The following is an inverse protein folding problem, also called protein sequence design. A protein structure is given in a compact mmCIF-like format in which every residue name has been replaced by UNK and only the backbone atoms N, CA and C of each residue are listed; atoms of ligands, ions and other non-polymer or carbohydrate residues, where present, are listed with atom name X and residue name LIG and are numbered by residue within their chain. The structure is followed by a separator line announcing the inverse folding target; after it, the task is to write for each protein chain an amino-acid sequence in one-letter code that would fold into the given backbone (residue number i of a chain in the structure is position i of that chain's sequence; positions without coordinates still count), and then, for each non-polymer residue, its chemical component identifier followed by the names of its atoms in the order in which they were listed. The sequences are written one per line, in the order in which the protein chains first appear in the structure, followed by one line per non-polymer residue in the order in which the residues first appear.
data_IF_400745326138
#
_entry.id   IF_400745326138
#
_cell.length_a   1.000
_cell.length_b   1.000
_cell.length_c   1.000
_cell.angle_alpha   90.00
_cell.angle_beta   90.00
_cell.angle_gamma   90.00
#
_symmetry.space_group_name_H-M   'P 1'
#
loop_
_entity.id
_entity.type
_entity.pdbx_description
1 polymer ?
#
# COMPACT_ATOMS: atom_id res chain seq x y z
N UNK A 1 15.82 8.59 42.74
CA UNK A 1 14.54 8.89 41.59
C UNK A 1 15.01 8.14 40.52
N UNK A 2 14.33 6.71 40.73
CA UNK A 2 13.73 5.73 39.20
C UNK A 2 12.59 6.56 38.41
N UNK A 3 13.69 6.72 37.02
CA UNK A 3 13.06 7.76 36.89
C UNK A 3 12.48 6.44 35.14
N UNK A 4 10.87 6.39 36.07
CA UNK A 4 9.81 5.70 35.40
C UNK A 4 10.16 5.89 34.05
N UNK A 5 10.61 5.22 32.73
CA UNK A 5 10.45 5.20 31.34
C UNK A 5 9.11 5.28 31.07
N UNK A 6 8.32 6.69 30.96
CA UNK A 6 7.22 6.49 30.20
C UNK A 6 7.25 6.20 28.86
N UNK A 7 7.33 4.61 28.38
CA UNK A 7 6.82 4.34 27.07
C UNK A 7 5.64 4.61 26.86
N UNK A 8 5.58 5.33 25.51
CA UNK A 8 4.09 5.86 25.38
C UNK A 8 3.64 4.51 25.39
N UNK A 9 1.97 4.54 25.37
CA UNK A 9 1.30 3.30 25.36
C UNK A 9 2.10 3.09 23.32
N UNK A 10 2.47 1.57 23.10
CA UNK A 10 2.28 1.84 21.59
C UNK A 10 1.34 1.96 21.01
N UNK A 11 1.36 2.63 19.81
CA UNK A 11 0.17 3.36 18.97
C UNK A 11 -0.39 2.31 18.43
N UNK A 12 -1.89 2.46 18.47
CA UNK A 12 -3.21 1.39 18.20
C UNK A 12 -2.44 0.67 17.01
N UNK A 13 -1.80 0.87 15.87
CA UNK A 13 -1.26 0.83 14.40
C UNK A 13 -0.04 -0.70 14.96
N UNK A 14 0.46 -0.33 16.23
CA UNK A 14 1.14 -1.60 16.12
C UNK A 14 0.43 -2.97 16.74
N UNK A 15 -0.85 -2.91 17.43
CA UNK A 15 -1.51 -3.92 17.07
C UNK A 15 -2.12 -4.98 16.18
N UNK A 16 -1.82 -3.77 15.12
CA UNK A 16 -2.64 -4.24 13.99
C UNK A 16 -0.92 -4.98 13.50
N UNK A 17 -1.69 -6.42 13.18
CA UNK A 17 -0.66 -7.53 12.17
C UNK A 17 0.14 -7.21 10.93
N UNK A 18 1.45 -7.08 10.75
CA UNK A 18 1.40 -6.54 9.51
C UNK A 18 1.34 -6.90 7.87
N UNK A 19 0.53 -8.19 7.87
CA UNK A 19 -0.61 -8.62 6.87
C UNK A 19 -1.64 -7.78 6.67
N UNK A 20 -2.30 -7.55 7.95
CA UNK A 20 -2.87 -6.04 8.12
C UNK A 20 -2.99 -4.26 7.66
N UNK A 21 -2.01 -4.40 7.83
CA UNK A 21 -1.51 -3.14 7.86
C UNK A 21 -1.06 -3.24 5.99
N UNK A 22 -0.20 -4.03 5.59
CA UNK A 22 -0.18 -4.54 4.02
C UNK A 22 -0.88 -4.46 3.37
N UNK A 23 -2.40 -4.76 3.97
CA UNK A 23 -3.74 -4.74 3.32
C UNK A 23 -3.98 -3.44 3.33
N UNK A 24 -4.14 -2.94 4.53
CA UNK A 24 -4.80 -1.03 4.29
C UNK A 24 -3.63 -0.33 3.46
N UNK A 25 -2.29 -0.40 3.37
CA UNK A 25 -1.44 0.30 2.65
C UNK A 25 -1.91 -0.25 0.87
N UNK A 26 -2.08 -1.50 0.50
CA UNK A 26 -2.08 -1.75 -0.97
C UNK A 26 -3.90 -1.67 -1.22
N UNK A 27 -4.57 -1.64 -0.20
CA UNK A 27 -6.29 -0.99 -1.03
C UNK A 27 -6.52 0.49 -0.73
N UNK A 28 -5.66 1.07 0.52
CA UNK A 28 -6.34 2.67 0.60
C UNK A 28 -4.88 3.26 -0.26
N UNK A 29 -3.60 2.86 -0.59
CA UNK A 29 -2.87 3.75 -0.59
C UNK A 29 -2.45 3.36 -2.07
N UNK A 30 -3.54 2.88 -3.01
CA UNK A 30 -3.27 3.00 -4.92
C UNK A 30 -1.94 3.80 -5.05
N UNK A 31 -1.56 5.31 -4.22
CA UNK A 31 -0.92 6.03 -5.22
C UNK A 31 0.60 5.76 -4.29
N UNK A 32 1.57 6.23 -5.16
CA UNK A 32 3.19 5.46 -4.72
C UNK A 32 3.47 6.58 -4.05
N UNK A 33 3.11 7.97 -3.98
CA UNK A 33 3.25 9.37 -3.55
C UNK A 33 2.78 9.05 -1.86
N UNK A 34 1.73 8.57 -1.80
CA UNK A 34 1.26 8.23 -0.44
C UNK A 34 2.19 7.10 0.22
N UNK A 35 2.12 6.41 -0.24
CA UNK A 35 2.68 4.89 0.25
C UNK A 35 4.65 5.49 0.58
N UNK A 36 5.17 6.77 -0.25
CA UNK A 36 6.33 7.36 0.39
C UNK A 36 6.30 8.25 1.45
N UNK A 37 5.16 8.79 1.83
CA UNK A 37 4.62 9.46 2.90
C UNK A 37 4.32 8.71 4.13
N UNK A 38 3.62 7.27 3.79
CA UNK A 38 3.31 6.41 4.97
C UNK A 38 4.36 5.23 5.43
N UNK A 39 6.01 5.95 5.35
CA UNK A 39 7.13 5.55 5.37
C UNK A 39 7.69 5.97 7.06
N UNK A 40 6.89 7.28 6.76
CA UNK A 40 7.51 8.53 7.86
C UNK A 40 6.43 8.26 9.36
N UNK A 41 5.50 7.46 9.39
CA UNK A 41 4.78 7.50 9.96
C UNK A 41 5.18 6.42 11.58
N UNK A 42 5.95 5.75 11.37
CA UNK A 42 7.04 5.01 12.47
C UNK A 42 7.85 3.97 11.71
N UNK A 43 8.84 3.69 12.27
CA UNK A 43 9.66 2.65 11.62
C UNK A 43 9.11 1.16 11.17
N UNK A 44 7.99 0.73 11.72
CA UNK A 44 7.26 -0.74 11.15
C UNK A 44 6.81 -0.36 9.93
N UNK A 45 5.83 0.87 9.50
CA UNK A 45 5.61 1.11 8.02
C UNK A 45 6.72 1.51 7.27
N UNK A 46 7.84 1.84 7.48
CA UNK A 46 8.70 1.92 6.54
C UNK A 46 9.60 0.60 6.49
N UNK A 47 9.76 -0.31 7.62
CA UNK A 47 10.17 -1.65 7.00
C UNK A 47 9.37 -2.69 6.19
N UNK A 48 8.22 -2.50 6.49
CA UNK A 48 6.74 -3.05 5.67
C UNK A 48 6.99 -2.41 4.39
N UNK A 49 6.94 -1.47 4.08
CA UNK A 49 6.99 -0.88 2.68
C UNK A 49 8.51 -0.69 1.85
N UNK A 50 9.28 -0.78 2.56
CA UNK A 50 10.44 -1.33 2.21
C UNK A 50 10.43 -2.70 2.35
N UNK A 51 10.04 -3.62 2.31
CA UNK A 51 10.04 -5.09 1.90
C UNK A 51 9.64 -5.82 0.69
N UNK A 52 10.47 -6.69 0.08
CA UNK A 52 10.28 -6.90 -1.10
C UNK A 52 8.68 -7.54 -1.39
N UNK A 53 8.49 -8.11 -0.22
CA UNK A 53 6.82 -9.10 -0.32
C UNK A 53 5.61 -7.98 -0.40
N UNK A 54 6.35 -6.89 0.26
CA UNK A 54 4.85 -5.44 0.13
C UNK A 54 4.84 -4.82 -1.17
N UNK A 55 6.53 -4.85 -1.89
CA UNK A 55 6.06 -4.13 -3.51
C UNK A 55 5.59 -5.20 -4.58
N UNK A 56 5.78 -6.47 -4.22
CA UNK A 56 5.26 -7.68 -5.20
C UNK A 56 3.66 -7.80 -5.20
N UNK A 57 2.97 -7.64 -4.05
CA UNK A 57 1.93 -7.36 -3.73
C UNK A 57 1.05 -6.35 -3.96
N UNK A 58 1.93 -4.96 -3.94
CA UNK A 58 1.65 -3.93 -4.00
C UNK A 58 1.65 -3.50 -6.27
N UNK A 59 2.26 -4.34 -6.81
CA UNK A 59 2.39 -4.20 -7.72
C UNK A 59 0.81 -5.25 -8.80
N UNK A 60 1.16 -6.51 -8.05
CA UNK A 60 -0.07 -7.22 -8.67
C UNK A 60 -1.56 -6.91 -8.10
N UNK A 61 -1.68 -6.05 -7.29
CA UNK A 61 -2.99 -5.56 -6.72
C UNK A 61 -3.43 -4.30 -7.74
N UNK A 62 -2.19 -3.38 -8.37
CA UNK A 62 -2.13 -2.05 -9.32
C UNK A 62 -2.78 -3.10 -10.39
N UNK A 63 -2.12 -4.13 -10.91
CA UNK A 63 -2.41 -4.76 -12.02
C UNK A 63 -3.32 -5.13 -11.86
N UNK A 64 -3.78 -5.77 -11.50
CA UNK A 64 -5.03 -6.49 -11.20
C UNK A 64 -6.97 -5.46 -11.09
N UNK A 65 -5.92 -4.31 -10.57
CA UNK A 65 -7.32 -3.40 -10.69
C UNK A 65 -7.35 -2.96 -12.03
N UNK A 66 -6.08 -2.62 -13.21
CA UNK A 66 -6.07 -1.99 -14.10
C UNK A 66 -6.25 -3.01 -15.27
N UNK A 67 -6.25 -4.26 -15.44
CA UNK A 67 -6.98 -5.43 -15.67
C UNK A 67 -8.56 -5.98 -16.01
N UNK A 68 -9.36 -5.03 -14.73
CA UNK A 68 -10.56 -4.62 -14.69
C UNK A 68 -11.15 -3.69 -15.38
N UNK A 69 -10.02 -2.41 -16.23
CA UNK A 69 -10.35 -1.87 -16.98
C UNK A 69 -10.66 -2.39 -18.17
N UNK A 70 -12.26 -2.50 -18.85
CA UNK A 70 -11.59 -3.14 -20.08
C UNK A 70 -11.31 -1.96 -20.65
N UNK A 71 -9.75 -2.58 -21.89
CA UNK A 71 -9.28 -1.15 -22.78
C UNK A 71 -10.35 -0.77 -23.50
N UNK A 72 -10.56 0.25 -23.42
CA UNK A 72 -11.54 1.60 -24.18
C UNK A 72 -11.21 1.49 -25.43
N UNK A 73 -11.84 0.39 -26.10
CA UNK A 73 -11.25 0.17 -27.65
C UNK A 73 -11.25 1.39 -28.27
N UNK A 74 -10.08 1.91 -28.90
CA UNK A 74 -10.58 3.09 -29.98
C UNK A 74 -11.49 1.79 -31.03
N UNK A 75 -12.60 2.06 -31.36
CA UNK A 75 -13.30 1.54 -32.05
C UNK A 75 -13.20 1.69 -33.96
N UNK A 76 -11.75 1.82 -33.92
CA UNK A 76 -11.68 1.62 -35.56
C UNK A 76 -11.86 -0.13 -36.18
N UNK A 77 -12.84 0.23 -36.56
CA UNK A 77 -13.68 -0.99 -37.22
C UNK A 77 -13.40 -0.20 -38.67
N UNK A 78 -13.06 -1.04 -39.66
CA UNK A 78 -12.81 -0.64 -40.99
C UNK A 78 -14.66 -0.73 -41.65
N UNK A 79 -15.01 0.55 -42.02
CA UNK A 79 -16.40 0.66 -42.48
C UNK A 79 -16.02 -0.47 -43.81
N UNK A 80 -16.81 -1.22 -43.91
CA UNK A 80 -16.94 -1.76 -45.31
C UNK A 80 -17.51 -0.56 -46.16
N UNK A 81 -16.75 -0.55 -47.60
CA UNK A 81 -17.19 -0.18 -48.66
C UNK A 81 -18.24 -1.46 -49.35
#
# INVERSE_FOLDING_TARGET
MLRHHMVPPPPLISKLGDDLLVEILIRGLLNPRLACRSKLVCKQWSSLISSPSFNRRFVSHRQSRSAGEPPLTPSFLPVPG
#
